data_IF_242019267979
#
_entry.id   IF_242019267979
#
_cell.length_a   1.000
_cell.length_b   1.000
_cell.length_c   1.000
_cell.angle_alpha   90.00
_cell.angle_beta   90.00
_cell.angle_gamma   90.00
#
_symmetry.space_group_name_H-M   'P 1'
#
loop_
_entity.id
_entity.type
_entity.pdbx_description
1 polymer ?
#
# COMPACT_ATOMS: atom_id res chain seq x y z
N UNK A 1 3.37 14.00 -3.76
CA UNK A 1 1.72 14.66 -3.50
C UNK A 1 1.35 13.68 -2.27
N UNK A 2 0.59 14.54 -1.30
CA UNK A 2 -0.15 13.63 -0.20
C UNK A 2 -1.68 13.40 -0.93
N UNK A 3 -2.06 11.95 -1.19
CA UNK A 3 -3.94 12.12 -1.27
C UNK A 3 -4.35 10.89 0.06
N UNK A 4 -4.21 11.47 1.45
CA UNK A 4 -4.37 10.63 2.90
C UNK A 4 -5.17 10.84 3.13
N UNK A 5 -6.48 10.04 3.22
CA UNK A 5 -7.87 10.22 3.86
C UNK A 5 -7.73 9.50 5.65
N UNK A 6 -7.70 10.02 6.24
CA UNK A 6 -7.94 9.59 7.70
C UNK A 6 -9.57 8.56 7.84
N UNK A 7 -9.05 7.50 8.08
CA UNK A 7 -10.43 6.26 7.76
C UNK A 7 -11.02 6.01 6.54
N UNK A 8 -10.51 7.20 5.47
CA UNK A 8 -11.34 6.70 4.40
C UNK A 8 -10.79 6.69 3.41
N UNK A 9 -9.79 6.44 3.03
CA UNK A 9 -8.77 5.48 2.03
C UNK A 9 -9.23 4.36 1.60
N UNK A 10 -10.17 4.27 0.88
CA UNK A 10 -11.12 2.36 0.82
C UNK A 10 -10.70 1.50 -0.51
N UNK A 11 -10.07 2.57 -1.51
CA UNK A 11 -9.96 1.94 -2.94
C UNK A 11 -11.32 2.15 -3.99
N UNK A 12 -12.41 3.44 -3.51
CA UNK A 12 -13.40 3.83 -4.10
C UNK A 12 -13.00 3.94 -5.51
N UNK A 13 -13.55 3.43 -6.82
CA UNK A 13 -13.16 3.52 -8.00
C UNK A 13 -13.38 4.54 -8.56
N UNK A 14 -13.89 5.82 -8.16
CA UNK A 14 -14.58 7.33 -8.13
C UNK A 14 -13.15 8.03 -7.62
N UNK A 15 -12.76 7.44 -6.70
CA UNK A 15 -11.35 8.07 -6.13
C UNK A 15 -9.89 7.87 -7.26
N UNK A 16 -9.72 6.59 -7.37
CA UNK A 16 -9.11 5.86 -8.59
C UNK A 16 -8.94 6.61 -9.39
N UNK A 17 -10.17 7.13 -10.22
CA UNK A 17 -10.79 7.85 -11.29
C UNK A 17 -9.64 8.73 -11.51
N UNK A 18 -10.14 9.76 -10.74
CA UNK A 18 -9.53 11.21 -9.80
C UNK A 18 -7.90 10.99 -10.24
N UNK A 19 -7.80 10.33 -9.31
CA UNK A 19 -6.07 9.82 -9.38
C UNK A 19 -5.72 9.54 -10.37
N UNK A 20 -6.47 8.80 -11.24
CA UNK A 20 -5.17 8.54 -12.55
C UNK A 20 -5.39 10.05 -13.39
N UNK A 21 -5.85 11.02 -12.96
CA UNK A 21 -5.87 11.73 -14.09
C UNK A 21 -4.44 13.05 -13.31
N UNK A 22 -3.60 12.46 -12.95
CA UNK A 22 -2.76 13.01 -12.22
C UNK A 22 -1.48 12.88 -13.02
N UNK A 23 -0.63 13.44 -13.55
CA UNK A 23 0.79 13.28 -14.32
C UNK A 23 1.67 12.67 -13.19
N UNK A 24 2.04 11.57 -12.44
CA UNK A 24 2.99 10.81 -11.44
C UNK A 24 3.80 10.35 -12.13
N UNK A 25 4.78 10.63 -11.47
CA UNK A 25 5.90 9.41 -11.65
C UNK A 25 6.28 8.31 -10.79
N UNK A 26 4.78 7.91 -9.57
CA UNK A 26 4.49 6.73 -8.98
C UNK A 26 3.56 7.06 -8.48
N UNK A 27 2.47 5.82 -9.02
CA UNK A 27 1.43 5.34 -7.84
C UNK A 27 1.54 4.44 -6.77
N UNK A 28 1.34 5.09 -5.09
CA UNK A 28 1.51 4.74 -3.84
C UNK A 28 0.52 4.95 -3.61
N UNK A 29 -0.25 3.00 -3.89
CA UNK A 29 -1.26 2.54 -2.96
C UNK A 29 -1.16 2.01 -1.69
N UNK A 30 -1.17 2.77 -0.27
CA UNK A 30 -0.79 2.96 1.27
C UNK A 30 -1.80 2.61 1.68
N UNK A 31 -3.60 2.40 1.50
CA UNK A 31 -4.67 2.30 1.82
C UNK A 31 -5.18 1.05 2.36
N UNK A 32 -4.33 0.05 2.80
CA UNK A 32 -4.64 -0.84 3.87
C UNK A 32 -5.12 -1.03 4.61
N UNK A 33 -4.50 0.01 5.75
CA UNK A 33 -5.12 0.29 6.99
C UNK A 33 -6.21 0.69 7.16
N UNK A 34 -7.03 1.16 5.76
CA UNK A 34 -8.45 1.50 6.33
C UNK A 34 -9.55 0.69 5.72
N UNK A 35 -9.28 -0.44 4.62
CA UNK A 35 -9.53 -1.70 4.11
C UNK A 35 -9.63 -2.64 4.69
N UNK A 36 -10.66 -3.59 4.45
CA UNK A 36 -10.90 -4.99 4.75
C UNK A 36 -10.66 -6.29 3.44
N UNK A 37 -10.42 -6.84 3.82
CA UNK A 37 -10.06 -8.22 2.99
C UNK A 37 -11.03 -8.69 2.28
N UNK A 38 -12.28 -8.49 2.15
CA UNK A 38 -13.54 -8.31 1.24
C UNK A 38 -13.35 -7.50 -0.11
N UNK A 39 -13.10 -6.34 0.37
CA UNK A 39 -12.97 -4.72 -0.17
C UNK A 39 -11.65 -5.04 -1.00
N UNK A 40 -10.66 -5.26 -0.28
CA UNK A 40 -9.13 -5.62 -1.08
C UNK A 40 -9.52 -6.30 -2.18
N UNK A 41 -9.52 -7.76 -2.24
CA UNK A 41 -10.07 -8.75 -3.12
C UNK A 41 -11.01 -8.47 -4.42
N UNK A 42 -11.59 -7.12 -3.99
CA UNK A 42 -12.78 -6.87 -4.98
C UNK A 42 -12.16 -5.62 -5.98
N UNK A 43 -11.44 -5.02 -5.07
CA UNK A 43 -11.32 -3.23 -5.60
C UNK A 43 -9.46 -3.17 -5.74
N UNK A 44 -8.94 -4.14 -5.42
CA UNK A 44 -7.13 -3.91 -5.67
C UNK A 44 -6.84 -4.02 -7.54
N UNK A 45 -7.70 -4.86 -8.08
CA UNK A 45 -7.56 -5.23 -9.87
C UNK A 45 -7.96 -4.00 -10.44
N UNK A 46 -9.14 -3.50 -9.88
CA UNK A 46 -9.82 -2.74 -10.79
C UNK A 46 -9.11 -1.20 -10.69
N UNK A 47 -8.74 -0.70 -9.55
CA UNK A 47 -7.84 -0.11 -9.20
C UNK A 47 -6.67 -0.12 -9.90
N UNK A 48 -5.89 -0.98 -10.17
CA UNK A 48 -4.71 -1.34 -10.74
C UNK A 48 -5.12 -0.85 -12.16
N UNK A 49 -6.27 -1.33 -12.46
CA UNK A 49 -6.62 -1.51 -14.21
C UNK A 49 -6.77 0.34 -14.79
N UNK A 50 -7.86 0.49 -13.81
CA UNK A 50 -8.26 1.86 -14.06
C UNK A 50 -6.72 3.09 -14.25
N UNK A 51 -5.69 2.42 -13.50
CA UNK A 51 -4.66 3.41 -13.11
C UNK A 51 -3.73 3.38 -14.42
N UNK A 52 -3.66 1.80 -14.86
CA UNK A 52 -2.96 1.38 -16.20
C UNK A 52 -3.80 1.60 -17.49
N UNK A 53 -4.81 2.27 -17.57
CA UNK A 53 -5.25 2.36 -18.82
C UNK A 53 -5.09 3.76 -19.04
N UNK A 54 -5.19 5.05 -18.11
CA UNK A 54 -4.42 5.93 -18.79
C UNK A 54 -3.05 6.39 -18.19
N UNK A 55 -2.22 5.52 -17.62
CA UNK A 55 -0.71 5.56 -17.60
C UNK A 55 0.08 4.01 -17.64
N UNK A 56 0.47 3.83 -18.66
CA UNK A 56 0.80 2.28 -18.93
C UNK A 56 2.27 2.46 -18.48
N UNK A 57 2.93 2.82 -18.42
CA UNK A 57 4.12 2.69 -17.88
C UNK A 57 4.23 3.09 -16.48
N UNK A 58 3.56 4.37 -16.41
CA UNK A 58 4.21 4.53 -14.46
C UNK A 58 3.73 4.17 -13.74
N UNK A 59 4.93 3.60 -12.68
CA UNK A 59 5.08 2.79 -11.93
C UNK A 59 3.59 2.57 -10.66
N UNK A 60 3.26 0.99 -10.40
CA UNK A 60 2.57 1.10 -9.38
C UNK A 60 2.98 0.45 -8.54
N UNK A 61 3.05 1.07 -6.73
CA UNK A 61 3.38 0.84 -5.63
C UNK A 61 2.33 0.05 -5.03
N UNK A 62 2.20 -1.31 -4.25
CA UNK A 62 1.37 -1.67 -3.19
C UNK A 62 1.51 -1.76 -2.30
N UNK A 63 1.08 -1.26 -1.33
CA UNK A 63 1.54 -1.22 -0.21
C UNK A 63 0.85 -1.96 0.73
N UNK A 64 1.39 -2.74 1.62
CA UNK A 64 0.40 -3.61 2.65
C UNK A 64 0.81 -2.19 3.87
N UNK A 65 -0.49 -2.75 5.04
CA UNK A 65 -0.81 -2.07 6.20
C UNK A 65 0.38 -2.39 7.50
N UNK A 66 1.09 -1.46 7.97
CA UNK A 66 1.97 -1.16 8.84
C UNK A 66 1.13 -2.66 10.28
N UNK A 67 1.94 -3.34 10.64
CA UNK A 67 1.46 -4.08 11.71
C UNK A 67 0.96 -3.12 12.73
N UNK A 68 -0.30 -3.34 13.85
CA UNK A 68 -0.53 -2.77 14.81
C UNK A 68 0.59 -2.98 16.07
N UNK A 69 0.95 -2.15 16.62
CA UNK A 69 2.07 -2.53 17.95
C UNK A 69 1.65 -3.33 18.51
N UNK A 70 0.12 -3.48 19.07
CA UNK A 70 -0.59 -4.13 19.70
C UNK A 70 -1.61 -5.64 19.71
N UNK A 71 -0.48 -5.92 18.19
CA UNK A 71 -1.81 -7.33 17.64
C UNK A 71 -0.96 -8.40 18.39
N UNK A 72 0.37 -8.69 18.73
CA UNK A 72 0.21 -9.82 19.41
C UNK A 72 -0.35 -9.95 20.62
N UNK A 73 -1.19 -9.17 21.12
CA UNK A 73 -2.15 -9.14 22.05
C UNK A 73 -3.16 -9.68 21.85
N UNK A 74 -3.99 -9.68 20.47
CA UNK A 74 -5.44 -9.54 19.99
C UNK A 74 -5.27 -9.55 18.71
N UNK A 75 -5.54 -11.36 19.04
CA UNK A 75 -6.13 -12.16 18.05
C UNK A 75 -6.89 -11.22 16.59
N UNK A 76 -7.73 -10.57 16.90
CA UNK A 76 -9.04 -10.17 15.59
C UNK A 76 -8.09 -9.08 14.82
N UNK A 77 -7.16 -8.25 15.76
CA UNK A 77 -6.02 -7.15 14.70
C UNK A 77 -5.04 -8.25 14.23
N UNK A 78 -4.65 -9.35 14.57
CA UNK A 78 -3.69 -10.37 13.59
C UNK A 78 -4.44 -10.66 13.11
N UNK A 79 -5.55 -11.36 12.84
CA UNK A 79 -6.13 -11.75 11.51
C UNK A 79 -6.75 -10.86 10.79
N UNK A 80 -7.10 -9.49 10.71
CA UNK A 80 -7.26 -8.42 10.52
C UNK A 80 -6.28 -8.21 8.99
N UNK A 81 -4.67 -8.13 9.84
CA UNK A 81 -3.81 -7.90 9.31
C UNK A 81 -3.45 -9.06 7.73
N UNK A 82 -3.47 -10.23 8.64
CA UNK A 82 -3.57 -11.61 7.76
C UNK A 82 -4.34 -11.20 6.61
N UNK A 83 -5.52 -11.61 6.97
CA UNK A 83 -6.39 -11.86 5.92
C UNK A 83 -6.54 -10.29 4.64
N UNK A 84 -6.10 -9.45 4.97
CA UNK A 84 -6.15 -7.98 4.18
C UNK A 84 -4.78 -8.10 3.61
N UNK A 85 -3.48 -8.84 3.82
CA UNK A 85 -2.67 -8.77 3.33
C UNK A 85 -2.28 -10.01 2.29
N UNK A 86 -2.82 -10.96 2.66
CA UNK A 86 -3.24 -12.03 2.09
C UNK A 86 -4.11 -12.13 0.67
N UNK A 87 -5.40 -10.91 0.90
CA UNK A 87 -6.03 -10.53 -0.39
C UNK A 87 -5.40 -9.76 -1.31
N UNK A 88 -4.40 -8.59 -0.67
CA UNK A 88 -3.56 -7.85 -1.17
C UNK A 88 -2.32 -8.19 -2.48
N UNK A 89 -1.70 -9.75 -1.57
CA UNK A 89 -1.02 -10.26 -2.53
C UNK A 89 -1.25 -11.51 -3.54
N UNK A 90 -2.76 -11.80 -3.52
CA UNK A 90 -3.22 -12.64 -4.01
C UNK A 90 -3.41 -11.52 -5.18
N UNK A 91 -4.40 -10.23 -5.44
CA UNK A 91 -4.41 -9.33 -6.17
C UNK A 91 -3.21 -9.29 -7.17
N UNK A 92 -1.92 -9.13 -6.48
CA UNK A 92 -0.97 -8.96 -6.94
C UNK A 92 -0.50 -9.59 -7.76
N UNK A 93 -0.33 -10.97 -7.03
CA UNK A 93 0.54 -12.44 -8.20
C UNK A 93 -0.68 -12.06 -9.25
N UNK A 94 -1.84 -12.08 -9.54
CA UNK A 94 -2.76 -12.42 -10.27
C UNK A 94 -2.66 -11.27 -11.43
N UNK A 95 -2.82 -9.84 -11.15
CA UNK A 95 -1.86 -8.32 -11.84
C UNK A 95 -0.67 -9.13 -12.71
N UNK A 96 0.28 -9.71 -11.76
CA UNK A 96 1.70 -10.11 -12.37
C UNK A 96 1.17 -11.43 -13.71
N UNK A 97 0.63 -12.30 -12.83
CA UNK A 97 -0.02 -13.28 -13.89
C UNK A 97 -0.44 -12.93 -15.16
N UNK A 98 -1.31 -11.82 -15.29
CA UNK A 98 -1.80 -10.99 -16.10
C UNK A 98 -0.81 -10.18 -17.18
N UNK A 99 0.19 -10.08 -16.66
CA UNK A 99 1.58 -9.36 -17.44
C UNK A 99 1.43 -7.96 -17.13
N UNK A 100 0.93 -7.39 -15.64
CA UNK A 100 0.53 -6.16 -15.69
C UNK A 100 2.00 -5.47 -15.14
N UNK A 101 3.01 -5.00 -16.05
CA UNK A 101 4.16 -4.18 -15.82
C UNK A 101 4.17 -3.06 -15.25
N UNK A 102 5.70 -2.60 -14.44
CA UNK A 102 6.04 -1.77 -13.23
C UNK A 102 5.10 -1.90 -12.21
N UNK A 103 4.53 -2.88 -11.67
CA UNK A 103 4.07 -3.14 -10.51
C UNK A 103 4.56 -4.03 -9.71
N UNK A 104 4.75 -3.20 -8.20
CA UNK A 104 5.67 -3.21 -7.13
C UNK A 104 4.92 -3.83 -6.07
N UNK A 105 5.68 -4.28 -5.09
CA UNK A 105 5.12 -4.72 -3.80
C UNK A 105 5.70 -4.32 -2.33
N UNK A 106 5.63 -3.95 -1.38
CA UNK A 106 5.91 -3.47 -0.32
C UNK A 106 5.24 -4.37 0.86
N UNK A 107 6.49 -5.09 2.27
CA UNK A 107 5.52 -5.79 2.49
C UNK A 107 5.18 -4.69 3.47
N UNK A 108 4.32 -5.18 4.92
CA UNK A 108 3.37 -4.33 5.95
C UNK A 108 4.10 -4.62 7.51
N UNK A 109 5.28 -5.60 7.70
CA UNK A 109 5.28 -6.46 8.77
C UNK A 109 6.55 -5.21 9.19
N UNK A 110 7.63 -5.24 8.98
CA UNK A 110 8.86 -4.72 8.91
C UNK A 110 8.59 -3.32 8.91
N UNK A 111 7.65 -2.35 8.49
CA UNK A 111 7.23 -0.75 7.85
C UNK A 111 7.92 0.17 9.32
N UNK A 112 7.55 -0.02 10.49
CA UNK A 112 7.97 0.63 11.67
C UNK A 112 8.70 -0.17 12.87
N UNK A 113 9.25 -0.95 12.01
CA UNK A 113 10.46 -2.06 13.03
C UNK A 113 9.95 -3.09 13.98
N UNK A 114 10.64 -3.29 14.70
CA UNK A 114 10.20 -4.57 15.67
C UNK A 114 9.98 -4.52 17.34
N UNK A 115 10.36 -3.20 18.05
CA UNK A 115 10.28 -3.47 19.30
C UNK A 115 8.78 -2.36 19.90
N UNK A 116 8.27 -2.42 18.71
CA UNK A 116 6.47 -1.69 19.14
C UNK A 116 6.71 -0.27 19.65
N UNK A 117 7.79 0.38 19.59
CA UNK A 117 7.98 1.78 20.05
C UNK A 117 7.37 2.86 19.51
N UNK A 118 6.82 2.58 18.11
CA UNK A 118 7.34 3.46 16.77
C UNK A 118 5.67 4.60 16.57
N UNK A 119 4.29 3.56 17.66
CA UNK A 119 3.36 4.37 17.53
C UNK A 119 2.55 5.21 18.78
N UNK A 120 1.75 6.12 18.80
CA UNK A 120 1.20 6.77 19.82
C UNK A 120 -0.08 5.92 20.47
N UNK A 121 -1.00 5.22 19.60
CA UNK A 121 -2.21 4.53 20.05
C UNK A 121 -2.34 2.94 19.01
N UNK A 122 -1.24 2.37 19.02
CA UNK A 122 -0.92 1.13 18.19
C UNK A 122 -1.00 1.43 16.68
N UNK A 123 -1.83 2.14 16.38
CA UNK A 123 -2.20 2.46 14.52
C UNK A 123 -1.42 3.38 14.19
N UNK A 124 -1.32 4.82 14.51
CA UNK A 124 -0.58 5.57 13.66
C UNK A 124 1.21 6.32 14.50
N UNK A 125 1.88 6.03 13.61
CA UNK A 125 3.22 6.20 13.51
C UNK A 125 3.56 7.75 14.32
N UNK A 126 4.33 7.17 15.32
CA UNK A 126 5.28 8.65 16.11
C UNK A 126 6.10 9.11 14.63
N UNK A 127 7.09 10.47 15.30
CA UNK A 127 8.51 10.45 14.42
C UNK A 127 9.22 9.59 14.50
N UNK A 128 9.71 8.44 15.34
CA UNK A 128 10.28 7.28 15.14
C UNK A 128 10.03 6.44 13.62
N UNK A 129 8.04 5.97 14.26
CA UNK A 129 7.83 5.74 13.30
C UNK A 129 7.63 5.87 11.74
N UNK A 130 7.61 7.17 11.98
CA UNK A 130 7.62 7.54 10.29
C UNK A 130 8.92 7.59 10.00
N UNK A 131 10.05 7.71 10.56
CA UNK A 131 11.57 7.46 10.25
C UNK A 131 11.52 6.39 9.86
N UNK A 132 11.29 5.23 10.50
CA UNK A 132 11.03 3.76 10.02
C UNK A 132 10.42 3.66 8.96
N UNK A 133 9.04 4.01 8.71
CA UNK A 133 8.19 3.80 7.31
C UNK A 133 9.25 4.47 6.31
N UNK A 134 9.54 6.03 6.58
CA UNK A 134 10.45 6.21 5.05
C UNK A 134 11.72 5.50 5.01
N UNK A 135 12.45 4.98 5.42
CA UNK A 135 13.66 4.28 5.20
C UNK A 135 12.71 3.03 4.24
N UNK A 136 11.96 2.06 4.96
CA UNK A 136 11.52 1.01 4.15
C UNK A 136 10.53 1.93 2.66
N UNK A 137 10.29 2.43 2.76
CA UNK A 137 10.21 2.79 1.10
C UNK A 137 11.11 3.41 0.37
N UNK A 138 11.76 4.42 0.88
CA UNK A 138 12.55 4.71 -0.11
C UNK A 138 13.51 3.48 -0.66
N UNK A 139 14.02 2.30 0.18
CA UNK A 139 14.28 1.22 -0.32
C UNK A 139 13.86 0.63 -1.95
N UNK A 140 12.64 0.97 -1.77
CA UNK A 140 11.65 0.51 -2.89
C UNK A 140 11.87 1.72 -4.05
N UNK A 141 11.57 2.76 -3.64
CA UNK A 141 11.18 3.99 -4.33
C UNK A 141 12.28 4.04 -4.91
N UNK A 142 13.33 4.45 -4.62
CA UNK A 142 14.67 4.55 -5.05
C UNK A 142 15.53 4.15 -6.34
N UNK A 143 15.36 2.65 -6.31
CA UNK A 143 15.24 2.30 -7.69
C UNK A 143 14.25 2.42 -8.65
N UNK A 144 13.14 2.04 -8.14
CA UNK A 144 11.65 2.18 -9.45
C UNK A 144 11.91 3.90 -9.93
N UNK A 145 12.27 4.75 -9.44
CA UNK A 145 12.50 5.95 -9.83
C UNK A 145 13.70 6.26 -10.66
N UNK A 146 15.04 5.61 -9.97
CA UNK A 146 16.25 5.91 -11.05
C UNK A 146 15.80 5.16 -12.10
N UNK A 147 15.14 4.09 -12.37
CA UNK A 147 14.87 3.66 -13.68
C UNK A 147 14.19 4.39 -14.68
N UNK A 148 13.63 5.12 -14.42
CA UNK A 148 12.73 5.97 -15.36
C UNK A 148 13.44 7.33 -15.55
N UNK A 149 14.90 7.30 -15.30
CA UNK A 149 15.77 8.28 -15.60
C UNK A 149 16.72 7.66 -17.23
N UNK A 150 16.64 7.08 -17.45
CA UNK A 150 17.43 6.00 -18.46
C UNK A 150 16.62 5.85 -19.61
#
# INVERSE_FOLDING_TARGET
INLGFSGNGRMEPEVAKLVAELDASVFIIDCLPNVTAPVVARETEPLVKTLRAAHPETPILLVEDRTYSNAYLKKSSQDRHHTSREALKKAYEKLKQEGVKNLYYLDGETLLGDDSEDTVDSSHPTDLGFFRQADAFEKVLRPILEQQSK
#
